data_IF_666734526177
#
_entry.id   IF_666734526177
#
_cell.length_a   1.000
_cell.length_b   1.000
_cell.length_c   1.000
_cell.angle_alpha   90.00
_cell.angle_beta   90.00
_cell.angle_gamma   90.00
#
_symmetry.space_group_name_H-M   'P 1'
#
loop_
_entity.id
_entity.type
_entity.pdbx_description
1 polymer ?
#
# COMPACT_ATOMS: atom_id res chain seq x y z
N UNK A 1 -8.71 -13.69 -10.12
CA UNK A 1 -8.14 -12.09 -10.43
C UNK A 1 -7.47 -12.18 -8.76
N UNK A 2 -6.09 -12.61 -8.48
CA UNK A 2 -5.53 -12.33 -7.04
C UNK A 2 -4.78 -11.03 -6.56
N UNK A 3 -5.68 -9.63 -7.49
CA UNK A 3 -5.48 -8.18 -7.23
C UNK A 3 -6.43 -7.73 -6.02
N UNK A 4 -7.28 -8.17 -5.63
CA UNK A 4 -8.10 -7.79 -4.47
C UNK A 4 -7.83 -8.30 -3.73
N UNK A 5 -6.94 -9.41 -3.21
CA UNK A 5 -6.58 -10.00 -1.83
C UNK A 5 -5.30 -9.42 -1.41
N UNK A 6 -4.29 -9.45 -2.57
CA UNK A 6 -3.14 -8.35 -2.55
C UNK A 6 -3.34 -7.01 -2.25
N UNK A 7 -4.24 -5.97 -2.36
CA UNK A 7 -5.42 -5.12 -1.86
C UNK A 7 -5.71 -4.66 -0.40
N UNK A 8 -6.58 -5.61 -0.06
CA UNK A 8 -6.69 -6.24 1.59
C UNK A 8 -5.87 -6.04 2.59
N UNK A 9 -4.53 -7.03 1.55
CA UNK A 9 -3.67 -7.54 2.82
C UNK A 9 -3.03 -6.38 3.17
N UNK A 10 -2.31 -5.30 1.98
CA UNK A 10 -1.72 -4.02 2.62
C UNK A 10 -2.49 -3.27 3.20
N UNK A 11 -3.71 -2.95 2.90
CA UNK A 11 -4.31 -1.90 3.46
C UNK A 11 -4.64 -2.38 4.84
N UNK A 12 -4.63 -3.62 5.51
CA UNK A 12 -4.76 -4.37 6.76
C UNK A 12 -3.23 -3.78 7.26
N UNK A 13 -1.96 -4.30 6.75
CA UNK A 13 -0.96 -4.45 6.91
C UNK A 13 -0.16 -2.72 7.32
N UNK A 14 -0.54 -1.82 6.41
CA UNK A 14 -0.85 -0.02 6.64
C UNK A 14 -1.39 0.32 8.19
N UNK A 15 -3.11 -0.37 8.51
CA UNK A 15 -3.34 -0.07 9.63
C UNK A 15 -3.20 -0.38 10.97
N UNK A 16 -2.24 -1.69 11.05
CA UNK A 16 -1.69 -2.06 11.43
C UNK A 16 -0.54 -1.73 12.15
N UNK A 17 -0.06 -0.92 11.53
CA UNK A 17 1.96 -0.66 11.43
C UNK A 17 1.48 1.00 11.60
N UNK A 18 0.09 1.60 11.11
CA UNK A 18 0.19 3.46 11.91
C UNK A 18 0.03 2.88 13.40
N UNK A 19 0.10 1.79 13.99
CA UNK A 19 -0.52 1.14 15.41
C UNK A 19 0.67 1.00 15.83
N UNK A 20 2.09 0.62 15.47
CA UNK A 20 3.35 0.41 15.68
C UNK A 20 4.18 1.00 15.30
N UNK A 21 4.50 2.40 15.92
CA UNK A 21 5.79 3.08 15.70
C UNK A 21 6.96 2.31 15.82
N UNK A 22 7.93 1.24 15.07
CA UNK A 22 9.21 1.02 15.42
C UNK A 22 10.33 0.39 14.63
N UNK A 23 9.84 -0.67 13.79
CA UNK A 23 10.82 -1.25 13.03
C UNK A 23 10.53 -1.94 11.73
N UNK A 24 9.09 -1.40 11.16
CA UNK A 24 8.82 -2.32 9.84
C UNK A 24 8.54 -1.13 8.77
N UNK A 25 9.01 0.09 8.79
CA UNK A 25 8.87 1.02 7.14
C UNK A 25 9.29 0.42 6.41
N UNK A 26 10.46 -0.18 6.19
CA UNK A 26 10.85 -0.84 5.17
C UNK A 26 10.17 -1.51 4.11
N UNK A 27 9.76 -2.97 4.77
CA UNK A 27 9.01 -3.79 4.21
C UNK A 27 7.19 -2.85 3.63
N UNK A 28 6.99 -2.27 4.77
CA UNK A 28 5.60 -1.46 4.68
C UNK A 28 5.72 -0.57 3.21
N UNK A 29 6.96 0.39 2.53
CA UNK A 29 7.17 1.24 1.87
C UNK A 29 7.33 0.33 0.55
N UNK A 30 7.96 -0.64 0.63
CA UNK A 30 7.95 -1.80 -0.44
C UNK A 30 6.73 -2.43 -0.66
N UNK A 31 5.69 -2.46 0.01
CA UNK A 31 3.98 -3.55 -0.09
C UNK A 31 3.42 -2.06 -0.50
N UNK A 32 3.49 -0.80 0.01
CA UNK A 32 2.69 0.45 -0.77
C UNK A 32 3.23 0.20 -2.31
N UNK A 33 4.25 0.69 -2.14
CA UNK A 33 4.70 0.39 -3.37
C UNK A 33 4.16 -0.49 -4.81
N UNK A 34 4.01 -1.21 -4.38
CA UNK A 34 3.55 -2.30 -5.09
C UNK A 34 2.32 -2.14 -5.13
N UNK A 35 1.59 -1.44 -4.24
CA UNK A 35 -0.06 -1.07 -4.54
C UNK A 35 -0.61 0.04 -5.12
N UNK A 36 0.35 1.08 -5.13
CA UNK A 36 0.59 2.01 -6.10
C UNK A 36 0.73 1.60 -7.60
N UNK A 37 1.35 0.69 -7.92
CA UNK A 37 2.02 0.12 -8.98
C UNK A 37 0.38 -0.85 -9.61
N UNK A 38 -0.13 -1.62 -8.46
CA UNK A 38 -1.02 -2.37 -9.10
C UNK A 38 -2.36 -1.30 -9.38
N UNK A 39 -2.68 -0.28 -8.84
CA UNK A 39 -3.52 0.70 -8.93
C UNK A 39 -3.56 1.47 -10.46
N UNK A 40 -1.90 2.14 -10.74
CA UNK A 40 -1.99 2.31 -11.81
C UNK A 40 -2.04 1.65 -12.91
N UNK A 41 -1.57 0.03 -13.00
CA UNK A 41 -2.01 -0.88 -13.88
C UNK A 41 -3.83 -1.32 -13.77
N UNK A 42 -4.79 -1.03 -13.04
CA UNK A 42 -5.91 -1.00 -13.32
C UNK A 42 -6.18 0.35 -13.56
N UNK A 43 -5.57 1.42 -13.87
CA UNK A 43 -6.30 2.65 -14.54
C UNK A 43 -6.60 3.40 -12.87
N UNK A 44 -6.48 2.61 -12.00
CA UNK A 44 -7.16 3.36 -10.48
C UNK A 44 -5.63 4.86 -10.42
N UNK A 45 -5.31 5.80 -10.98
CA UNK A 45 -4.58 7.03 -10.59
C UNK A 45 -4.93 7.51 -9.63
N UNK A 46 -6.10 8.05 -8.92
CA UNK A 46 -6.40 8.92 -7.49
C UNK A 46 -6.01 7.87 -6.53
N UNK A 47 -5.86 6.25 -6.59
CA UNK A 47 -5.96 4.85 -4.85
C UNK A 47 -4.48 5.56 -5.21
N UNK A 48 -3.63 5.13 -6.31
CA UNK A 48 -1.74 5.34 -6.24
C UNK A 48 -1.55 6.35 -6.16
N UNK A 49 -2.25 7.70 -5.75
CA UNK A 49 -1.71 9.45 -6.15
C UNK A 49 -1.96 8.93 -4.13
N UNK A 50 -2.56 8.88 -3.62
CA UNK A 50 -3.25 8.40 -2.43
C UNK A 50 -2.16 7.88 -1.21
N UNK A 51 -1.89 6.84 -2.36
CA UNK A 51 -0.68 5.69 -1.36
C UNK A 51 0.76 6.14 -1.16
N UNK A 52 1.12 6.82 -2.71
CA UNK A 52 2.57 7.51 -2.56
C UNK A 52 2.32 8.75 -1.79
N UNK A 53 1.26 9.37 -1.20
CA UNK A 53 1.24 10.93 -0.35
C UNK A 53 1.08 10.19 1.12
N UNK A 54 0.88 8.86 0.99
CA UNK A 54 0.58 8.34 2.36
C UNK A 54 2.38 7.73 2.42
N UNK A 55 3.62 7.70 1.57
CA UNK A 55 4.73 6.87 2.16
C UNK A 55 5.67 8.54 2.03
N UNK A 56 5.13 9.28 1.54
CA UNK A 56 6.34 10.98 1.39
C UNK A 56 5.83 11.72 3.13
#
# INVERSE_FOLDING_TARGET
GHWQETEELNVQVMETRKRVPGEDHSDTLASMANLASTYRNQGRWKEAEELDMQMM
#
